data_IF_226038141378
#
_entry.id   IF_226038141378
#
_cell.length_a   1.000
_cell.length_b   1.000
_cell.length_c   1.000
_cell.angle_alpha   90.00
_cell.angle_beta   90.00
_cell.angle_gamma   90.00
#
_symmetry.space_group_name_H-M   'P 1'
#
loop_
_entity.id
_entity.type
_entity.pdbx_description
1 polymer ?
#
# COMPACT_ATOMS: atom_id res chain seq x y z
N UNK A 1 36.40 -4.94 -11.91
CA UNK A 1 35.60 -3.36 -11.52
C UNK A 1 34.14 -3.83 -11.50
N UNK A 2 33.13 -3.59 -10.67
CA UNK A 2 31.66 -3.57 -10.57
C UNK A 2 31.35 -2.46 -11.78
N UNK A 3 30.59 -3.24 -12.57
CA UNK A 3 29.84 -2.13 -13.38
C UNK A 3 28.82 -1.41 -12.74
N UNK A 4 28.73 -0.46 -12.38
CA UNK A 4 27.89 0.29 -11.79
C UNK A 4 26.72 0.27 -12.96
N UNK A 5 25.46 -0.84 -12.87
CA UNK A 5 24.34 -0.91 -13.42
C UNK A 5 23.17 -0.09 -12.64
N UNK A 6 23.29 1.05 -13.58
CA UNK A 6 21.75 2.25 -13.44
C UNK A 6 20.62 1.85 -13.03
N UNK A 7 20.52 1.39 -11.89
CA UNK A 7 19.10 0.64 -11.59
C UNK A 7 18.42 2.31 -10.95
N UNK A 8 17.05 2.39 -11.84
CA UNK A 8 16.17 3.49 -11.82
C UNK A 8 15.51 2.50 -11.09
N UNK A 9 14.94 2.38 -9.32
CA UNK A 9 13.95 2.47 -8.51
C UNK A 9 13.07 3.31 -8.32
N UNK A 10 11.78 2.93 -8.53
CA UNK A 10 10.73 4.12 -8.08
C UNK A 10 10.04 3.69 -7.36
N UNK A 11 9.25 4.25 -6.56
CA UNK A 11 8.49 4.19 -5.35
C UNK A 11 7.37 4.44 -5.16
N UNK A 12 6.12 4.11 -5.61
CA UNK A 12 4.74 4.67 -4.92
C UNK A 12 4.12 3.99 -3.43
N UNK A 13 3.89 5.33 -3.20
CA UNK A 13 3.24 5.12 -1.38
C UNK A 13 1.73 5.41 -1.71
N UNK A 14 0.65 4.24 -1.50
CA UNK A 14 -0.47 4.74 -1.36
C UNK A 14 -1.34 4.42 -0.06
N UNK A 15 -1.75 5.36 0.65
CA UNK A 15 -2.91 4.43 1.87
C UNK A 15 -3.82 3.89 1.42
N UNK A 16 -4.15 2.39 2.47
CA UNK A 16 -4.89 1.48 1.52
C UNK A 16 -5.80 1.17 2.65
N UNK A 17 -6.99 1.36 2.47
CA UNK A 17 -8.08 0.90 3.52
C UNK A 17 -7.96 -0.12 3.61
N UNK A 18 -8.18 -0.99 2.40
CA UNK A 18 -7.96 -2.98 2.53
C UNK A 18 -6.71 -2.89 4.11
N UNK A 19 -5.49 -2.39 4.18
CA UNK A 19 -4.67 -2.37 4.61
C UNK A 19 -4.99 -2.13 5.99
N UNK A 20 -5.19 -1.17 6.00
CA UNK A 20 -5.73 0.02 7.21
C UNK A 20 -7.21 -1.21 8.06
N UNK A 21 -8.08 -1.45 7.26
CA UNK A 21 -9.00 -2.75 8.33
C UNK A 21 -8.19 -3.75 8.88
N UNK A 22 -7.04 -4.45 7.84
CA UNK A 22 -6.15 -5.62 8.21
C UNK A 22 -5.56 -5.28 9.48
N UNK A 23 -5.36 -4.21 9.57
CA UNK A 23 -4.24 -3.90 10.80
C UNK A 23 -4.97 -3.79 11.94
N UNK A 24 -5.89 -2.63 11.92
CA UNK A 24 -6.98 -2.65 13.07
C UNK A 24 -7.72 -3.75 13.64
N UNK A 25 -8.26 -4.97 12.62
CA UNK A 25 -8.59 -6.46 13.36
C UNK A 25 -7.46 -7.01 14.04
N UNK A 26 -5.82 -7.23 13.64
CA UNK A 26 -4.96 -7.43 14.20
C UNK A 26 -4.82 -6.94 15.38
N UNK A 27 -4.48 -5.65 15.71
CA UNK A 27 -4.43 -4.83 16.82
C UNK A 27 -5.74 -4.83 17.57
N UNK A 28 -6.87 -5.32 17.26
CA UNK A 28 -7.78 -5.67 17.80
C UNK A 28 -7.92 -7.08 18.70
N UNK A 29 -7.15 -7.78 17.76
CA UNK A 29 -7.40 -9.54 18.39
C UNK A 29 -6.05 -9.18 19.01
N UNK A 30 -4.68 -8.63 18.99
CA UNK A 30 -3.64 -8.71 20.45
C UNK A 30 -4.34 -7.81 21.42
N UNK A 31 -5.61 -7.18 21.62
CA UNK A 31 -6.02 -6.72 22.50
C UNK A 31 -7.31 -7.68 23.48
N UNK A 32 -7.56 -8.76 22.64
CA UNK A 32 -8.14 -9.68 22.70
C UNK A 32 -9.94 -9.54 22.74
N UNK A 33 -9.61 -8.14 21.56
CA UNK A 33 -11.07 -7.90 21.04
C UNK A 33 -11.47 -8.72 19.61
N UNK A 34 -12.63 -8.29 19.00
CA UNK A 34 -12.88 -8.92 17.77
C UNK A 34 -13.76 -7.90 17.08
N UNK A 35 -13.13 -7.40 16.02
CA UNK A 35 -13.77 -6.46 15.56
C UNK A 35 -13.90 -6.92 13.86
N UNK A 36 -15.40 -6.98 13.22
CA UNK A 36 -15.66 -7.51 12.17
C UNK A 36 -15.67 -6.18 11.22
N UNK A 37 -16.08 -6.83 9.96
CA UNK A 37 -16.31 -5.60 8.91
C UNK A 37 -17.99 -4.74 9.20
N UNK A 38 -18.71 -5.49 9.56
CA UNK A 38 -19.97 -5.01 9.95
C UNK A 38 -19.90 -3.94 11.41
N UNK A 39 -19.06 -4.13 12.38
CA UNK A 39 -18.82 -2.87 13.17
C UNK A 39 -18.52 -2.02 12.74
N UNK A 40 -17.32 -2.03 11.84
CA UNK A 40 -16.70 -1.27 11.57
C UNK A 40 -17.29 -0.06 10.17
N UNK A 41 -18.08 -1.04 9.64
CA UNK A 41 -18.71 0.05 8.35
C UNK A 41 -20.47 0.76 9.30
N UNK A 42 -20.65 -0.09 10.62
CA UNK A 42 -21.64 0.50 11.47
C UNK A 42 -21.06 1.61 12.38
N UNK A 43 -19.43 1.73 12.79
CA UNK A 43 -19.08 2.89 12.99
C UNK A 43 -18.83 4.15 11.84
N UNK A 44 -18.32 3.41 10.51
CA UNK A 44 -18.17 4.44 9.93
C UNK A 44 -19.44 5.23 9.23
N UNK A 45 -20.57 4.61 9.32
CA UNK A 45 -21.88 5.11 9.26
C UNK A 45 -22.39 5.09 7.70
N UNK A 46 -21.81 3.77 7.50
CA UNK A 46 -21.62 2.94 6.19
C UNK A 46 -22.38 2.08 6.10
N UNK A 47 -23.34 1.71 4.82
CA UNK A 47 -23.87 0.10 4.61
C UNK A 47 -22.90 -0.32 4.22
N UNK A 48 -23.19 -2.24 4.84
CA UNK A 48 -22.38 -3.06 4.71
C UNK A 48 -21.76 -3.11 3.14
N UNK A 49 -22.29 -2.65 2.13
CA UNK A 49 -22.52 -2.59 0.31
C UNK A 49 -21.19 -1.41 0.18
N UNK A 50 -21.66 -0.67 0.73
CA UNK A 50 -20.17 0.43 0.56
C UNK A 50 -19.34 0.31 0.95
N UNK A 51 -19.01 -0.58 2.46
CA UNK A 51 -18.04 -0.38 2.63
C UNK A 51 -17.11 -2.03 2.26
N UNK A 52 -17.80 -2.94 1.80
CA UNK A 52 -17.16 -3.85 1.00
C UNK A 52 -16.72 -3.10 -0.52
N UNK A 53 -17.79 -2.36 -1.36
CA UNK A 53 -17.02 -1.87 -2.49
C UNK A 53 -15.85 -0.92 -2.14
N UNK A 54 -15.82 0.17 -0.87
CA UNK A 54 -14.71 0.33 -0.48
C UNK A 54 -13.36 -0.52 0.06
N UNK A 55 -13.51 -1.65 -0.04
CA UNK A 55 -12.97 -2.72 0.35
C UNK A 55 -12.17 -3.33 -0.52
N UNK A 56 -13.52 -3.64 -1.64
CA UNK A 56 -12.49 -4.57 -2.71
C UNK A 56 -12.01 -3.49 -3.38
N UNK A 57 -12.11 -2.11 -3.63
CA UNK A 57 -11.46 -1.20 -4.54
C UNK A 57 -10.44 -0.36 -3.58
N UNK A 58 -10.17 -0.90 -2.66
CA UNK A 58 -9.25 -0.11 -1.69
C UNK A 58 -9.22 1.76 -1.84
N UNK A 59 -9.98 2.00 -2.96
CA UNK A 59 -10.14 3.08 -2.81
C UNK A 59 -11.38 3.91 -1.83
N UNK A 60 -11.09 5.38 -0.96
CA UNK A 60 -11.85 5.82 -0.17
C UNK A 60 -11.54 7.11 -0.13
N UNK A 61 -12.51 7.94 0.40
CA UNK A 61 -12.33 9.61 0.66
C UNK A 61 -11.46 9.52 1.99
N UNK A 62 -10.36 10.65 1.78
CA UNK A 62 -9.49 10.78 3.17
C UNK A 62 -10.01 10.85 4.49
N UNK A 63 -11.25 11.53 4.14
CA UNK A 63 -12.39 11.57 5.64
C UNK A 63 -12.45 10.18 6.20
N UNK A 64 -12.86 9.19 5.78
CA UNK A 64 -13.44 7.61 6.18
C UNK A 64 -11.45 7.73 6.96
N UNK A 65 -10.53 7.53 6.49
CA UNK A 65 -9.28 7.19 6.82
C UNK A 65 -9.07 7.87 8.53
N UNK A 66 -9.22 9.21 8.42
CA UNK A 66 -8.96 10.29 9.41
C UNK A 66 -10.31 9.53 10.24
N UNK A 67 -11.66 9.21 10.24
CA UNK A 67 -12.31 8.93 10.96
C UNK A 67 -12.43 7.63 11.23
N UNK A 68 -11.72 7.06 11.02
CA UNK A 68 -11.12 5.42 11.23
C UNK A 68 -10.49 5.92 12.11
N UNK A 69 -9.44 6.23 12.01
CA UNK A 69 -8.39 7.16 13.16
C UNK A 69 -8.96 7.33 14.58
N UNK A 70 -9.77 8.13 13.98
CA UNK A 70 -10.56 9.07 15.25
C UNK A 70 -11.62 7.78 16.28
N UNK A 71 -12.27 6.92 15.59
CA UNK A 71 -12.57 5.89 16.16
C UNK A 71 -12.38 4.92 16.91
N UNK A 72 -11.35 4.52 15.95
CA UNK A 72 -10.02 3.58 16.83
C UNK A 72 -8.85 3.93 17.12
N UNK A 73 -9.18 5.25 18.00
CA UNK A 73 -7.59 5.42 18.54
C UNK A 73 -6.90 4.81 18.91
N UNK A 74 -7.60 3.90 20.34
CA UNK A 74 -7.09 3.03 20.86
C UNK A 74 -6.63 1.74 20.44
N UNK A 75 -6.80 1.40 18.93
CA UNK A 75 -6.26 0.42 18.17
C UNK A 75 -5.07 0.99 17.38
N UNK A 76 -5.77 2.02 16.29
CA UNK A 76 -4.91 2.37 15.73
C UNK A 76 -3.91 3.86 15.48
N UNK A 77 -4.63 4.35 16.65
CA UNK A 77 -3.77 5.87 16.94
C UNK A 77 -3.79 6.68 15.45
N UNK A 78 -2.70 7.04 14.95
CA UNK A 78 -1.99 7.91 14.67
C UNK A 78 -1.58 6.97 13.45
N UNK A 79 -1.37 5.72 13.51
CA UNK A 79 -0.85 4.70 12.26
C UNK A 79 -1.38 4.65 10.81
N UNK A 80 -0.44 5.17 9.96
CA UNK A 80 -1.12 5.16 8.56
C UNK A 80 -0.29 4.29 7.85
N UNK A 81 -1.25 3.07 7.12
CA UNK A 81 -0.63 1.78 6.49
C UNK A 81 -0.73 1.53 4.96
N UNK A 82 0.36 2.02 4.30
CA UNK A 82 0.55 2.08 3.49
C UNK A 82 1.31 1.20 2.69
N UNK A 83 0.71 1.00 1.39
CA UNK A 83 1.23 -0.21 0.09
C UNK A 83 2.34 0.68 -0.48
N UNK A 84 3.43 -0.14 -0.75
CA UNK A 84 4.71 0.03 -1.33
C UNK A 84 4.52 -0.61 -2.73
N UNK A 85 4.45 -0.23 -3.37
CA UNK A 85 4.87 -0.95 -5.18
C UNK A 85 6.27 0.11 -5.71
N UNK A 86 6.76 -1.07 -5.50
CA UNK A 86 8.39 -1.36 -6.14
C UNK A 86 8.34 -1.56 -7.56
N UNK A 87 8.64 -0.65 -8.57
CA UNK A 87 8.86 -1.00 -10.08
C UNK A 87 10.17 -1.05 -10.30
N UNK A 88 10.53 -2.03 -10.60
CA UNK A 88 12.19 -2.12 -11.24
C UNK A 88 12.65 -2.24 -12.44
N UNK A 89 13.09 -1.20 -13.18
CA UNK A 89 13.47 -1.64 -14.94
C UNK A 89 14.68 -2.06 -14.97
N UNK A 90 14.46 -2.85 -15.58
CA UNK A 90 15.61 -3.69 -16.23
C UNK A 90 16.00 -3.80 -17.53
N UNK A 91 17.09 -2.98 -17.62
CA UNK A 91 17.59 -2.82 -19.23
C UNK A 91 18.74 -3.89 -19.30
N UNK A 92 18.57 -4.48 -21.02
CA UNK A 92 18.97 -5.46 -21.33
C UNK A 92 20.45 -4.83 -21.31
N UNK A 93 21.49 -6.09 -21.49
CA UNK A 93 22.80 -5.02 -21.30
C UNK A 93 23.20 -4.92 -22.90
N UNK A 94 23.58 -3.69 -23.20
CA UNK A 94 24.02 -3.43 -24.71
C UNK A 94 24.92 -4.20 -25.28
N UNK A 95 24.16 -4.45 -26.87
CA UNK A 95 25.17 -5.32 -27.19
C UNK A 95 26.28 -4.76 -27.95
N UNK A 96 27.33 -5.95 -27.33
CA UNK A 96 28.41 -5.24 -28.01
C UNK A 96 28.54 -4.04 -28.95
N UNK A 97 29.28 -3.20 -29.23
CA UNK A 97 29.68 -2.37 -30.58
C UNK A 97 30.46 -3.31 -31.30
N UNK A 98 30.27 -3.30 -32.13
CA UNK A 98 31.27 -4.39 -32.96
C UNK A 98 32.72 -3.53 -32.80
N UNK A 99 34.12 -3.62 -32.84
CA UNK A 99 35.25 -3.73 -33.39
C UNK A 99 34.88 -2.54 -34.45
N UNK A 100 35.31 -0.91 -34.31
CA UNK A 100 35.58 -0.18 -35.37
C UNK A 100 36.68 -1.27 -36.31
N UNK A 101 36.17 -1.11 -37.67
CA UNK A 101 37.30 -1.77 -38.69
C UNK A 101 38.63 -0.78 -38.46
N UNK A 102 40.17 -1.48 -38.69
CA UNK A 102 41.03 -1.10 -38.81
C UNK A 102 41.02 -0.01 -39.92
N UNK A 103 41.24 1.30 -39.48
CA UNK A 103 41.20 2.11 -41.20
C UNK A 103 42.73 2.08 -41.60
N UNK A 104 42.95 0.95 -42.49
CA UNK A 104 44.39 0.82 -43.21
C UNK A 104 43.77 2.02 -44.43
#
# INVERSE_FOLDING_TARGET
>A
MMEDEDYEESYTRKETFRGTIRYLKEKAKEKGAIVTHAQIADRLNLSVEQFNTYYVSDEVPTELFTLLRSQYVDLIGNVTVQRIIITEIVYPPDPETPPLPDAE
#
